data_IF_831817766622
#
_entry.id   IF_831817766622
#
_cell.length_a   1.000
_cell.length_b   1.000
_cell.length_c   1.000
_cell.angle_alpha   90.00
_cell.angle_beta   90.00
_cell.angle_gamma   90.00
#
_symmetry.space_group_name_H-M   'P 1'
#
loop_
_entity.id
_entity.type
_entity.pdbx_description
1 polymer ?
#
# COMPACT_ATOMS: atom_id res chain seq x y z
N UNK A 1 -4.52 20.37 -11.62
CA UNK A 1 -5.01 19.23 -11.25
C UNK A 1 -3.60 18.25 -10.57
N UNK A 2 -4.00 18.25 -8.63
CA UNK A 2 -3.36 17.39 -8.13
C UNK A 2 -3.72 15.92 -8.86
N UNK A 3 -2.26 15.47 -9.22
CA UNK A 3 -1.68 14.49 -9.53
C UNK A 3 -1.89 13.61 -8.34
N UNK A 4 -2.22 12.54 -7.85
CA UNK A 4 -2.88 11.49 -6.89
C UNK A 4 -1.17 10.86 -6.44
N UNK A 5 -0.60 11.07 -5.49
CA UNK A 5 0.57 9.97 -5.17
C UNK A 5 0.38 8.77 -5.40
N UNK A 6 -0.45 8.31 -4.91
CA UNK A 6 -0.69 6.63 -5.25
C UNK A 6 -0.47 6.24 -6.82
N UNK A 7 0.45 4.88 -6.64
CA UNK A 7 1.02 4.16 -8.08
C UNK A 7 -0.48 3.74 -8.59
N UNK A 8 -0.36 3.11 -10.06
CA UNK A 8 -0.96 2.80 -10.17
C UNK A 8 -0.62 1.04 -10.60
N UNK A 9 -1.34 0.54 -10.38
CA UNK A 9 -1.27 -1.06 -10.34
C UNK A 9 -1.86 -1.82 -11.69
N UNK A 10 -0.89 -1.59 -12.58
CA UNK A 10 -1.10 -1.92 -14.18
C UNK A 10 -1.01 -3.34 -14.11
N UNK A 11 0.19 -4.16 -13.35
CA UNK A 11 0.41 -5.95 -13.95
C UNK A 11 -0.22 -6.26 -12.79
N UNK A 12 -1.01 -7.35 -12.89
CA UNK A 12 -2.43 -7.80 -12.11
C UNK A 12 -1.51 -9.01 -11.43
N UNK A 13 -0.28 -9.16 -11.72
CA UNK A 13 0.38 -10.57 -10.97
C UNK A 13 0.75 -10.23 -10.01
N UNK A 14 1.26 -11.46 -9.09
CA UNK A 14 1.82 -11.41 -7.56
C UNK A 14 3.31 -10.21 -7.61
N UNK A 15 3.69 -10.52 -8.75
CA UNK A 15 5.30 -9.50 -9.09
C UNK A 15 4.59 -8.05 -8.84
N UNK A 16 3.30 -7.57 -9.42
CA UNK A 16 2.92 -6.83 -9.70
C UNK A 16 2.29 -6.23 -7.92
N UNK A 17 1.98 -6.89 -7.56
CA UNK A 17 1.06 -6.43 -5.98
C UNK A 17 2.69 -6.18 -5.29
N UNK A 18 3.92 -6.77 -5.49
CA UNK A 18 4.93 -6.91 -4.77
C UNK A 18 5.56 -5.44 -5.26
N UNK A 19 5.38 -5.02 -6.18
CA UNK A 19 6.04 -3.83 -7.00
C UNK A 19 5.54 -2.55 -6.55
N UNK A 20 4.06 -2.74 -6.34
CA UNK A 20 3.23 -1.54 -5.75
C UNK A 20 3.30 -1.21 -4.40
N UNK A 21 3.64 -2.55 -3.68
CA UNK A 21 3.69 -2.56 -2.18
C UNK A 21 5.19 -1.57 -2.18
N UNK A 22 5.78 -2.19 -2.55
CA UNK A 22 7.67 -1.04 -2.62
C UNK A 22 7.48 0.00 -3.07
N UNK A 23 6.95 0.47 -4.34
CA UNK A 23 6.42 2.15 -4.36
C UNK A 23 5.98 2.53 -3.58
N UNK A 24 4.97 2.20 -2.84
CA UNK A 24 4.47 2.88 -1.60
C UNK A 24 5.13 2.96 -0.48
N UNK A 25 5.96 2.29 0.03
CA UNK A 25 6.81 1.98 1.00
C UNK A 25 8.33 2.76 0.51
N UNK A 26 8.63 3.50 -0.54
CA UNK A 26 9.94 4.29 -1.00
C UNK A 26 9.10 5.58 -0.74
N UNK A 27 7.65 5.83 -1.26
CA UNK A 27 7.47 7.13 -1.25
C UNK A 27 6.83 7.65 0.09
N UNK A 28 6.72 6.77 1.23
CA UNK A 28 6.54 6.65 2.31
C UNK A 28 4.84 7.08 2.94
N UNK A 29 4.33 5.99 2.05
CA UNK A 29 2.63 5.85 1.97
C UNK A 29 2.18 4.55 2.18
N UNK A 30 3.19 3.62 2.86
CA UNK A 30 2.74 2.29 2.81
C UNK A 30 2.00 2.17 4.09
N UNK A 31 0.76 1.07 4.47
CA UNK A 31 -0.21 1.28 5.11
C UNK A 31 -0.59 -0.11 5.07
N UNK A 32 -1.12 -0.73 6.48
CA UNK A 32 -1.23 -2.13 6.24
C UNK A 32 -3.03 -2.24 5.39
N UNK A 33 -3.14 -3.26 4.52
CA UNK A 33 -3.91 -4.01 3.53
C UNK A 33 -5.59 -3.48 4.11
N UNK A 34 -5.65 -4.43 5.15
CA UNK A 34 -6.76 -3.99 5.86
C UNK A 34 -7.11 -2.90 6.30
N UNK A 35 -6.26 -2.38 6.65
CA UNK A 35 -6.08 -0.70 7.88
C UNK A 35 -7.18 0.73 6.49
N UNK A 36 -8.09 0.89 6.35
CA UNK A 36 -8.59 1.91 5.58
C UNK A 36 -7.76 3.01 5.52
N UNK A 37 -7.44 3.57 4.15
CA UNK A 37 -6.90 4.65 3.75
C UNK A 37 -7.21 5.83 4.33
N UNK A 38 -8.85 6.01 4.66
CA UNK A 38 -8.88 7.33 5.14
C UNK A 38 -8.98 7.02 6.73
N UNK A 39 -8.52 5.97 8.01
CA UNK A 39 -8.67 5.64 9.00
C UNK A 39 -6.83 6.08 9.01
N UNK A 40 -5.82 6.49 8.10
CA UNK A 40 -4.36 6.26 8.17
C UNK A 40 -3.96 8.22 8.59
N UNK A 41 -3.39 8.45 9.66
CA UNK A 41 -3.11 9.25 10.13
C UNK A 41 -1.67 9.54 10.78
N UNK A 42 -1.59 10.86 10.19
CA UNK A 42 0.13 11.40 10.36
C UNK A 42 0.16 11.21 11.81
N UNK A 43 0.88 10.67 12.73
CA UNK A 43 0.97 10.95 14.36
C UNK A 43 2.20 11.63 14.70
N UNK A 44 2.62 12.73 13.77
CA UNK A 44 3.24 13.98 14.32
C UNK A 44 2.03 15.26 14.13
N UNK A 45 1.77 15.53 13.13
CA UNK A 45 0.66 16.14 12.19
C UNK A 45 -0.81 16.14 12.86
N UNK A 46 -1.28 14.48 13.09
CA UNK A 46 -2.75 14.79 13.72
C UNK A 46 -3.37 14.65 12.21
N UNK A 47 -2.91 14.93 10.60
CA UNK A 47 -3.59 15.22 9.72
C UNK A 47 -3.72 14.09 9.36
N UNK A 48 -4.75 13.88 8.07
CA UNK A 48 -4.75 12.30 7.62
C UNK A 48 -3.80 12.43 6.61
N UNK A 49 -3.17 11.53 6.31
CA UNK A 49 -1.98 11.02 5.49
C UNK A 49 -2.32 11.19 3.91
N UNK A 50 -3.62 10.69 3.49
CA UNK A 50 -3.98 10.51 2.40
C UNK A 50 -5.36 11.88 2.11
N UNK A 51 -5.27 12.31 1.10
CA UNK A 51 -6.27 13.02 0.31
C UNK A 51 -7.59 12.09 -0.11
N UNK A 52 -8.79 12.20 -0.15
CA UNK A 52 -9.91 11.99 -0.37
C UNK A 52 -10.06 11.23 -1.43
N UNK A 53 -9.10 11.58 -2.81
CA UNK A 53 -8.87 11.25 -3.79
C UNK A 53 -8.08 9.89 -3.57
N UNK A 54 -6.70 9.99 -2.67
CA UNK A 54 -5.88 8.71 -2.83
C UNK A 54 -6.63 7.71 -2.02
N UNK A 55 -7.56 7.99 -1.08
CA UNK A 55 -8.59 6.98 -0.56
C UNK A 55 -8.91 6.50 -1.25
N UNK A 56 -9.68 6.79 -2.06
CA UNK A 56 -10.42 6.68 -3.16
C UNK A 56 -9.38 5.12 -4.36
N UNK A 57 -8.30 6.04 -4.48
CA UNK A 57 -7.56 5.16 -5.72
C UNK A 57 -7.18 4.11 -4.42
N UNK A 58 -6.04 4.62 -3.06
CA UNK A 58 -5.85 2.75 -2.66
C UNK A 58 -6.30 1.98 -2.39
N UNK A 59 -7.57 2.19 -2.10
CA UNK A 59 -9.00 1.42 -1.75
C UNK A 59 -9.23 0.84 -3.04
N UNK A 60 -9.52 0.92 -3.84
CA UNK A 60 -9.66 0.51 -5.16
C UNK A 60 -8.72 -0.80 -5.83
N UNK A 61 -7.70 0.00 -5.87
CA UNK A 61 -6.89 -1.00 -6.06
C UNK A 61 -6.50 -2.40 -5.20
N UNK A 62 -6.13 -1.76 -3.66
CA UNK A 62 -6.64 -2.79 -2.71
C UNK A 62 -7.88 -4.03 -2.84
N UNK A 63 -9.18 -3.17 -3.40
CA UNK A 63 -10.25 -4.50 -3.73
C UNK A 63 -10.04 -5.47 -4.85
N UNK A 64 -9.54 -4.37 -6.03
CA UNK A 64 -8.74 -5.36 -7.24
C UNK A 64 -7.90 -6.35 -6.45
N UNK A 65 -6.56 -5.64 -5.67
CA UNK A 65 -5.48 -6.90 -4.87
C UNK A 65 -6.41 -8.46 -4.94
N UNK A 66 -7.67 -8.05 -3.57
CA UNK A 66 -7.91 -9.14 -2.64
C UNK A 66 -8.95 -9.94 -3.80
N UNK A 67 -9.76 -9.37 -4.46
CA UNK A 67 -10.82 -9.71 -5.71
C UNK A 67 -9.95 -10.97 -6.64
N UNK A 68 -8.99 -10.29 -6.92
CA UNK A 68 -7.41 -11.39 -7.60
C UNK A 68 -6.84 -12.20 -7.68
N UNK A 69 -6.26 -11.76 -6.24
CA UNK A 69 -5.28 -12.77 -5.19
C UNK A 69 -5.49 -13.34 -3.89
N UNK A 70 -6.76 -12.92 -3.44
CA UNK A 70 -7.13 -12.76 -2.12
C UNK A 70 -6.17 -13.13 -1.04
N UNK A 71 -5.88 -14.01 0.08
CA UNK A 71 -5.20 -13.61 0.75
C UNK A 71 -3.24 -13.42 0.53
N UNK A 72 -3.13 -13.92 -0.50
CA UNK A 72 -1.86 -13.50 -1.15
C UNK A 72 -1.02 -12.15 -1.25
N UNK A 73 -2.62 -11.13 -1.37
CA UNK A 73 -2.27 -9.89 -0.87
C UNK A 73 -1.17 -9.46 0.17
N UNK A 74 -1.31 -10.29 1.19
CA UNK A 74 -0.57 -10.30 2.63
C UNK A 74 0.71 -10.72 2.28
N UNK A 75 1.27 -12.01 1.10
CA UNK A 75 2.23 -12.44 0.94
C UNK A 75 3.30 -12.07 0.39
N UNK A 76 2.52 -10.74 -0.80
CA UNK A 76 3.47 -9.71 -1.38
C UNK A 76 3.29 -8.61 -0.42
N UNK A 77 2.56 -8.12 0.61
CA UNK A 77 2.98 -7.22 1.35
C UNK A 77 3.99 -7.08 2.71
N UNK A 78 3.74 -8.18 2.82
CA UNK A 78 4.39 -9.13 4.57
C UNK A 78 6.55 -8.51 3.94
N UNK A 79 6.81 -9.09 3.15
CA UNK A 79 8.71 -8.70 2.80
C UNK A 79 8.69 -6.99 2.65
N UNK A 80 7.76 -6.53 2.31
CA UNK A 80 7.87 -4.95 1.87
C UNK A 80 8.14 -4.34 3.27
N UNK A 81 7.10 -5.11 4.19
CA UNK A 81 6.45 -4.20 5.83
C UNK A 81 7.92 -4.56 6.41
N UNK A 82 8.46 -6.13 6.16
CA UNK A 82 9.91 -6.36 7.19
C UNK A 82 10.87 -5.55 7.18
N UNK A 83 11.07 -5.23 5.56
CA UNK A 83 12.31 -4.42 5.23
C UNK A 83 11.77 -2.80 5.53
N UNK A 84 10.81 -2.53 5.88
CA UNK A 84 10.78 -0.82 6.10
C UNK A 84 10.52 -0.67 7.13
N UNK A 85 10.52 -1.95 8.17
CA UNK A 85 11.28 -1.80 9.58
C UNK A 85 12.23 -1.85 10.12
N UNK A 86 13.13 -2.62 9.22
CA UNK A 86 14.47 -2.65 9.50
C UNK A 86 14.80 -3.99 9.76
N UNK A 87 13.85 -5.36 9.73
CA UNK A 87 13.97 -6.40 10.10
C UNK A 87 13.48 -7.05 8.61
N UNK A 88 15.15 -7.90 8.51
CA UNK A 88 16.13 -8.60 7.54
C UNK A 88 15.37 -9.86 7.86
N UNK A 89 14.50 -10.70 6.50
CA UNK A 89 14.26 -11.81 6.62
C UNK A 89 15.87 -12.67 6.71
N UNK A 90 16.96 -12.69 7.56
CA UNK A 90 17.59 -13.98 7.66
C UNK A 90 17.19 -15.19 7.95
N UNK A 91 17.62 -15.77 7.10
CA UNK A 91 17.47 -17.30 7.69
C UNK A 91 18.53 -17.66 6.65
#
# INVERSE_FOLDING_TARGET
MNTSRIPDYSDHSFDGMLLWFATMSESGLLFHPDDPADEIYDIATEAKTFTPNECGKAGAILNTMFELHGDNVYEAAYPIFMKRMGLHLDS
#
